data_IF_745549290009
#
_entry.id   IF_745549290009
#
_cell.length_a   1.000
_cell.length_b   1.000
_cell.length_c   1.000
_cell.angle_alpha   90.00
_cell.angle_beta   90.00
_cell.angle_gamma   90.00
#
_symmetry.space_group_name_H-M   'P 1'
#
loop_
_entity.id
_entity.type
_entity.pdbx_description
1 polymer ?
#
# COMPACT_ATOMS: atom_id res chain seq x y z
N UNK A 1 3.16 4.32 -17.73
CA UNK A 1 2.84 2.90 -16.88
C UNK A 1 3.21 2.99 -15.26
N UNK A 2 2.26 2.61 -14.55
CA UNK A 2 2.04 2.76 -13.00
C UNK A 2 2.29 1.52 -12.42
N UNK A 3 2.58 1.27 -11.31
CA UNK A 3 2.75 0.06 -10.66
C UNK A 3 1.96 0.62 -9.12
N UNK A 4 1.03 0.41 -8.59
CA UNK A 4 0.40 0.93 -7.40
C UNK A 4 0.68 -0.33 -6.30
N UNK A 5 1.24 -0.09 -5.23
CA UNK A 5 1.83 -1.32 -4.11
C UNK A 5 1.01 -0.70 -3.29
N UNK A 6 -0.16 -2.33 -2.23
CA UNK A 6 -0.50 -2.21 -1.23
C UNK A 6 0.63 -2.70 -0.22
N UNK A 7 0.65 -2.54 0.85
CA UNK A 7 1.40 -2.99 1.47
C UNK A 7 1.29 -3.71 2.70
N UNK A 8 0.98 -5.09 3.31
CA UNK A 8 0.55 -5.73 3.93
C UNK A 8 0.81 -7.05 4.29
N UNK A 9 0.20 -7.91 4.98
CA UNK A 9 1.53 -9.47 5.12
C UNK A 9 -0.09 -10.15 5.05
N UNK A 10 0.29 -11.05 4.14
CA UNK A 10 -0.49 -12.18 3.79
C UNK A 10 -0.83 -13.43 4.73
N UNK A 11 -2.47 -13.72 4.53
CA UNK A 11 -3.38 -14.86 5.22
C UNK A 11 -4.03 -13.92 6.17
N UNK A 12 -5.41 -14.93 6.15
CA UNK A 12 -6.67 -14.26 7.16
C UNK A 12 -6.11 -13.86 8.47
N UNK A 13 -5.01 -14.08 9.24
CA UNK A 13 -4.89 -13.66 10.34
C UNK A 13 -4.55 -12.24 10.44
N UNK A 14 -4.21 -11.79 9.30
CA UNK A 14 -3.29 -9.93 9.44
C UNK A 14 -4.61 -9.56 8.48
N UNK A 15 -5.27 -10.02 7.49
CA UNK A 15 -6.70 -8.94 7.05
C UNK A 15 -6.95 -7.80 7.67
N UNK A 16 -7.08 -8.03 8.69
CA UNK A 16 -7.99 -6.81 9.28
C UNK A 16 -6.90 -6.08 10.51
N UNK A 17 -5.89 -6.15 10.07
CA UNK A 17 -4.59 -5.48 10.83
C UNK A 17 -4.37 -4.08 10.49
N UNK A 18 -3.83 -2.99 11.09
CA UNK A 18 -3.60 -1.81 10.90
C UNK A 18 -2.71 -2.01 9.75
N UNK A 19 -1.64 -2.83 9.66
CA UNK A 19 -0.47 -3.24 8.72
C UNK A 19 -0.94 -3.55 8.04
N UNK A 20 -2.01 -4.04 7.57
CA UNK A 20 -2.34 -4.63 6.09
C UNK A 20 -3.27 -3.13 5.66
N UNK A 21 -3.46 -2.48 6.17
CA UNK A 21 -4.03 -1.15 5.45
C UNK A 21 -3.61 -0.58 3.83
N UNK A 22 -2.76 -0.54 3.43
CA UNK A 22 -2.30 -1.06 2.37
C UNK A 22 -3.12 -1.89 1.23
N UNK A 23 -3.43 -3.33 1.92
CA UNK A 23 -3.84 -4.56 1.39
C UNK A 23 -5.19 -3.53 1.24
N UNK A 24 -5.94 -3.80 1.85
CA UNK A 24 -7.65 -3.35 2.09
C UNK A 24 -7.76 -1.57 1.10
N UNK A 25 -6.54 -0.64 0.85
CA UNK A 25 -7.07 0.24 0.17
C UNK A 25 -6.76 -0.15 -1.11
N UNK A 26 -5.78 -1.28 -1.81
CA UNK A 26 -6.31 -1.89 -3.22
C UNK A 26 -7.41 -2.44 -3.53
N UNK A 27 -7.58 -2.88 -2.47
CA UNK A 27 -9.00 -3.86 -2.88
C UNK A 27 -10.07 -3.52 -2.97
N UNK A 28 -10.31 -2.16 -1.92
CA UNK A 28 -10.87 -0.85 -2.62
C UNK A 28 -11.41 -0.27 -3.77
N UNK A 29 -9.87 -0.03 -4.13
CA UNK A 29 -9.56 0.47 -5.53
C UNK A 29 -10.12 -0.35 -6.36
N UNK A 30 -9.73 -1.67 -6.39
CA UNK A 30 -10.23 -3.08 -7.46
C UNK A 30 -11.48 -2.80 -7.62
N UNK A 31 -12.34 -3.02 -6.47
CA UNK A 31 -13.70 -2.79 -6.80
C UNK A 31 -14.24 -1.51 -7.49
N UNK A 32 -13.73 -0.52 -7.15
CA UNK A 32 -14.31 0.81 -7.91
C UNK A 32 -13.75 0.76 -9.53
N UNK A 33 -12.26 0.18 -9.76
CA UNK A 33 -12.03 -0.02 -11.23
C UNK A 33 -12.83 -1.36 -12.14
N UNK A 34 -13.90 -2.03 -11.46
CA UNK A 34 -13.96 -2.81 -11.90
C UNK A 34 -15.27 -2.57 -13.72
N UNK A 35 -15.74 -1.30 -13.55
CA UNK A 35 -16.29 -0.88 -14.74
C UNK A 35 -15.44 -0.25 -15.79
N UNK A 36 -14.17 -0.26 -14.80
CA UNK A 36 -13.25 0.34 -16.19
C UNK A 36 -12.17 -1.17 -16.08
N UNK A 37 -12.35 -1.94 -16.22
CA UNK A 37 -12.52 -3.47 -16.84
C UNK A 37 -11.04 -4.02 -16.41
N UNK A 38 -10.86 -3.57 -14.88
CA UNK A 38 -9.56 -4.50 -14.38
C UNK A 38 -9.61 -5.71 -14.25
N UNK A 39 -8.64 -6.75 -14.63
CA UNK A 39 -8.73 -7.88 -14.55
C UNK A 39 -8.79 -8.55 -12.78
N UNK A 40 -9.10 -9.39 -12.51
CA UNK A 40 -9.22 -10.30 -11.65
C UNK A 40 -7.90 -10.50 -10.96
N UNK A 41 -7.96 -10.23 -9.91
CA UNK A 41 -6.73 -10.19 -8.95
C UNK A 41 -6.54 -11.85 -8.93
N UNK A 42 -5.24 -12.44 -9.42
CA UNK A 42 -4.10 -13.46 -9.72
C UNK A 42 -2.96 -13.44 -8.32
N UNK A 43 -2.72 -14.60 -8.35
CA UNK A 43 -1.53 -14.81 -7.76
C UNK A 43 -0.41 -15.48 -8.16
N UNK A 44 0.71 -14.67 -8.90
CA UNK A 44 1.67 -14.26 -9.26
C UNK A 44 2.63 -15.04 -8.39
N UNK A 45 3.30 -16.50 -8.77
CA UNK A 45 4.53 -17.12 -8.08
C UNK A 45 5.45 -16.66 -8.40
N UNK A 46 5.86 -15.86 -10.19
CA UNK A 46 7.05 -15.25 -10.49
C UNK A 46 7.57 -14.03 -9.82
N UNK A 47 6.12 -13.39 -9.23
CA UNK A 47 6.64 -11.66 -8.72
C UNK A 47 6.25 -12.10 -7.05
N UNK A 48 5.73 -13.33 -6.77
CA UNK A 48 5.65 -13.85 -4.93
C UNK A 48 4.38 -12.46 -4.65
N UNK A 49 3.41 -12.04 -5.44
CA UNK A 49 2.60 -11.27 -5.42
C UNK A 49 0.92 -11.52 -6.08
N UNK A 50 -0.14 -10.98 -5.51
CA UNK A 50 -1.02 -10.89 -5.94
C UNK A 50 -1.05 -9.86 -6.76
N UNK A 51 -1.62 -9.98 -8.14
CA UNK A 51 -1.76 -8.82 -8.82
C UNK A 51 -2.79 -8.56 -10.44
N UNK A 52 -3.24 -7.89 -10.31
CA UNK A 52 -4.21 -7.21 -11.42
C UNK A 52 -4.06 -6.22 -12.28
N UNK A 53 -4.67 -5.86 -13.45
CA UNK A 53 -4.52 -4.44 -13.98
C UNK A 53 -4.89 -4.26 -14.90
N UNK A 54 -5.35 -2.73 -15.55
CA UNK A 54 -6.17 -2.30 -16.52
C UNK A 54 -5.13 -0.97 -17.35
N UNK A 55 -5.86 -0.94 -18.16
CA UNK A 55 -5.40 -0.02 -19.04
C UNK A 55 -6.36 1.14 -18.93
N UNK A 56 -5.66 2.33 -18.13
CA UNK A 56 -7.03 3.96 -18.26
C UNK A 56 -5.88 5.17 -18.61
N UNK A 57 -6.94 5.50 -20.01
CA UNK A 57 -6.52 6.70 -20.97
C UNK A 57 -4.83 6.12 -21.59
N UNK A 58 -4.79 5.26 -21.96
CA UNK A 58 -3.53 4.72 -22.85
C UNK A 58 -2.36 4.15 -22.29
N UNK A 59 -2.69 4.39 -20.72
CA UNK A 59 -1.59 3.65 -19.72
C UNK A 59 -1.92 2.67 -19.01
N UNK A 60 -0.85 1.40 -18.71
CA UNK A 60 -1.26 0.30 -18.42
C UNK A 60 -0.95 0.71 -16.78
N UNK A 61 -1.77 0.19 -15.86
CA UNK A 61 -1.85 -0.05 -14.66
C UNK A 61 -2.11 -1.21 -13.89
N UNK A 62 -1.06 -1.55 -13.40
CA UNK A 62 -0.66 -2.52 -12.54
C UNK A 62 -0.80 -2.11 -10.71
N UNK A 63 -1.38 -3.32 -10.23
CA UNK A 63 -1.72 -3.03 -8.77
C UNK A 63 -1.69 -4.90 -8.41
N UNK A 64 -0.63 -4.44 -6.91
CA UNK A 64 0.14 -5.53 -6.62
C UNK A 64 0.40 -5.44 -5.16
N UNK A 65 -0.40 -6.49 -4.77
CA UNK A 65 -0.05 -6.86 -3.59
C UNK A 65 1.28 -7.77 -2.94
N UNK A 66 1.99 -7.54 -2.14
CA UNK A 66 3.42 -8.66 -2.26
C UNK A 66 2.46 -9.88 -0.82
N UNK A 67 3.16 -10.68 -1.14
CA UNK A 67 2.55 -12.36 -0.76
C UNK A 67 3.79 -12.73 -0.30
N UNK A 68 4.68 -11.70 -0.03
CA UNK A 68 5.98 -11.97 1.24
C UNK A 68 5.79 -11.71 2.35
N UNK A 69 6.52 -11.37 3.53
CA UNK A 69 5.51 -10.57 4.76
C UNK A 69 6.43 -9.50 4.49
N UNK A 70 5.42 -8.46 5.33
CA UNK A 70 6.35 -7.18 5.26
C UNK A 70 7.28 -6.63 5.08
N UNK A 71 8.20 -6.99 6.05
CA UNK A 71 9.87 -7.11 5.69
C UNK A 71 10.80 -7.36 4.49
N UNK A 72 9.90 -8.51 3.81
CA UNK A 72 10.11 -9.23 2.47
C UNK A 72 9.73 -8.20 1.48
N UNK A 73 8.74 -7.12 1.43
CA UNK A 73 7.62 -6.74 0.36
C UNK A 73 8.73 -6.27 -1.33
N UNK A 74 10.35 -5.81 -0.23
CA UNK A 74 10.73 -5.14 -1.65
C UNK A 74 11.42 -6.23 -2.46
N UNK A 75 11.57 -7.16 -2.32
CA UNK A 75 11.55 -8.93 -3.19
C UNK A 75 10.40 -8.23 -4.55
N UNK A 76 9.05 -8.79 -4.09
CA UNK A 76 8.26 -8.73 -4.87
C UNK A 76 8.13 -7.53 -6.02
N UNK A 77 8.47 -6.07 -5.09
CA UNK A 77 8.50 -4.95 -5.60
C UNK A 77 9.90 -4.77 -6.90
N UNK A 78 10.77 -5.33 -6.47
CA UNK A 78 11.65 -5.55 -7.31
C UNK A 78 11.71 -6.61 -8.61
N UNK A 79 10.88 -7.52 -8.22
CA UNK A 79 10.89 -8.63 -9.68
C UNK A 79 9.98 -7.88 -10.53
N UNK A 80 9.21 -6.89 -10.09
CA UNK A 80 7.62 -6.77 -10.61
C UNK A 80 8.31 -5.19 -11.44
N UNK A 81 9.25 -4.39 -11.08
CA UNK A 81 10.05 -3.40 -11.16
C UNK A 81 10.59 -4.23 -12.49
N UNK A 82 11.42 -4.90 -12.18
CA UNK A 82 12.53 -5.22 -13.37
C UNK A 82 11.71 -5.77 -14.49
N UNK A 83 11.05 -6.44 -13.97
CA UNK A 83 9.97 -7.51 -15.54
C UNK A 83 9.08 -6.15 -16.19
N UNK A 84 8.46 -5.83 -16.01
CA UNK A 84 7.94 -4.58 -16.44
C UNK A 84 8.85 -2.79 -16.85
N UNK A 85 10.15 -3.01 -16.49
CA UNK A 85 11.23 -2.19 -16.62
C UNK A 85 10.66 -0.68 -16.09
N UNK A 86 9.88 -0.74 -15.30
CA UNK A 86 9.97 0.59 -14.09
C UNK A 86 11.09 1.47 -13.55
N UNK A 87 11.43 2.37 -13.19
CA UNK A 87 11.89 2.77 -12.85
C UNK A 87 10.72 3.89 -11.12
N UNK A 88 11.66 4.51 -10.69
CA UNK A 88 11.54 4.14 -8.98
C UNK A 88 10.27 5.23 -8.76
N UNK A 89 9.97 6.47 -9.91
CA UNK A 89 9.23 7.68 -10.34
C UNK A 89 7.77 6.67 -10.79
N UNK A 90 7.89 5.69 -11.29
CA UNK A 90 6.68 4.71 -11.96
C UNK A 90 5.78 3.96 -10.61
N UNK A 91 6.56 3.96 -9.95
CA UNK A 91 6.37 3.26 -8.12
C UNK A 91 5.11 4.61 -7.36
N UNK A 92 4.07 3.80 -6.30
CA UNK A 92 2.95 4.32 -5.81
C UNK A 92 2.92 3.32 -4.95
N UNK A 93 3.23 3.40 -3.44
CA UNK A 93 3.13 2.71 -2.22
C UNK A 93 2.38 2.90 -1.53
N UNK A 94 1.43 2.48 -1.25
CA UNK A 94 0.39 2.33 0.14
C UNK A 94 0.47 1.89 1.43
N UNK A 95 0.82 2.14 2.50
CA UNK A 95 0.94 1.91 3.54
C UNK A 95 0.35 2.80 5.02
N UNK A 96 0.26 2.12 6.10
CA UNK A 96 -0.12 2.23 7.31
C UNK A 96 1.19 3.17 7.76
N UNK A 97 0.81 4.60 8.94
CA UNK A 97 1.76 5.64 9.16
C UNK A 97 1.31 5.48 10.77
N UNK A 98 2.10 5.01 11.76
CA UNK A 98 1.91 5.57 13.42
C UNK A 98 2.59 6.80 13.84
N UNK A 99 2.85 7.22 12.90
CA UNK A 99 3.62 9.01 13.18
C UNK A 99 2.15 9.77 12.32
N UNK A 100 1.41 9.27 11.85
CA UNK A 100 -0.08 10.18 11.65
C UNK A 100 -1.12 9.65 12.08
N UNK A 101 -1.89 11.09 13.00
CA UNK A 101 -3.46 10.19 13.24
C UNK A 101 -4.19 9.70 12.41
N UNK A 102 -5.14 8.15 12.77
CA UNK A 102 -6.34 8.08 12.24
C UNK A 102 -7.42 9.00 11.33
N UNK A 103 -7.10 9.16 10.06
CA UNK A 103 -8.10 9.83 9.31
C UNK A 103 -6.85 10.57 8.53
N UNK A 104 -5.82 10.87 8.75
CA UNK A 104 -4.70 11.83 8.04
C UNK A 104 -4.35 10.84 6.55
N UNK A 105 -4.03 11.43 6.10
CA UNK A 105 -3.74 10.92 4.30
C UNK A 105 -2.17 12.37 4.49
N UNK A 106 -1.62 11.41 3.82
CA UNK A 106 0.22 12.13 2.83
C UNK A 106 0.70 11.66 1.63
N UNK A 107 1.01 12.22 1.12
CA UNK A 107 1.53 12.06 -0.49
C UNK A 107 2.88 12.71 -0.10
N UNK A 108 3.55 11.70 -0.79
CA UNK A 108 4.93 12.27 -0.42
C UNK A 108 6.01 11.64 -1.24
N UNK A 109 7.38 11.83 -1.69
CA UNK A 109 8.37 11.32 -2.55
C UNK A 109 9.49 11.71 -1.63
N UNK A 110 10.69 10.61 -1.84
CA UNK A 110 12.00 10.93 -1.02
C UNK A 110 11.84 11.54 -0.13
N UNK A 111 11.42 10.39 1.01
CA UNK A 111 11.53 11.00 2.93
C UNK A 111 12.10 9.48 2.86
N UNK A 112 12.53 9.27 4.47
CA UNK A 112 13.21 7.97 5.43
C UNK A 112 11.98 6.84 5.20
N UNK A 113 11.88 5.88 5.24
CA UNK A 113 10.77 4.74 5.98
C UNK A 113 10.19 5.11 6.85
N UNK A 114 10.87 6.08 7.96
CA UNK A 114 10.17 6.46 9.81
C UNK A 114 10.14 4.85 10.28
N UNK A 115 11.01 3.95 9.98
CA UNK A 115 10.85 2.96 10.51
C UNK A 115 9.92 1.54 10.07
N UNK A 116 8.95 2.39 9.13
CA UNK A 116 8.23 0.87 8.58
C UNK A 116 8.92 -0.20 7.59
N UNK A 117 8.94 -1.56 8.57
CA UNK A 117 9.35 -2.55 7.20
C UNK A 117 9.35 -2.49 5.98
N UNK A 118 8.05 -2.60 5.67
CA UNK A 118 7.78 -2.72 4.16
C UNK A 118 8.77 -1.75 3.17
N UNK A 119 8.23 -0.39 3.70
CA UNK A 119 8.82 0.63 2.85
C UNK A 119 10.38 0.81 3.12
N UNK A 120 10.67 0.08 3.87
CA UNK A 120 12.61 -0.18 4.02
C UNK A 120 13.05 -1.28 3.06
N UNK A 121 12.44 -2.23 3.23
CA UNK A 121 12.56 -3.37 2.38
C UNK A 121 12.20 -2.73 0.91
N UNK A 122 11.63 -2.19 0.22
CA UNK A 122 11.39 -1.29 -1.25
C UNK A 122 12.50 -1.02 -0.94
N UNK A 123 13.15 0.39 -0.13
CA UNK A 123 14.04 0.74 -0.59
C UNK A 123 15.10 0.43 -0.53
N UNK A 124 15.70 -0.68 0.44
CA UNK A 124 16.97 -1.64 0.09
C UNK A 124 17.06 -2.33 -0.96
N UNK A 125 16.06 -3.17 -1.73
CA UNK A 125 15.72 -3.74 -3.08
C UNK A 125 15.92 -3.08 -4.31
N UNK A 126 14.93 -1.60 -4.27
CA UNK A 126 15.12 -0.73 -5.80
C UNK A 126 16.58 0.09 -5.36
N UNK A 127 17.20 0.24 -4.58
CA UNK A 127 18.14 1.13 -4.11
C UNK A 127 17.71 2.67 -4.08
N UNK A 128 16.89 2.80 -3.85
CA UNK A 128 16.53 4.42 -4.06
C UNK A 128 14.86 4.39 -3.06
N UNK A 129 15.38 5.93 -2.19
CA UNK A 129 13.76 6.14 -1.41
C UNK A 129 12.88 7.19 -2.07
N UNK A 130 13.10 7.50 -4.15
CA UNK A 130 12.10 8.74 -4.26
C UNK A 130 11.28 7.83 -5.35
N UNK A 131 10.36 7.30 -4.85
CA UNK A 131 9.43 6.77 -4.73
C UNK A 131 7.81 7.65 -4.51
N UNK A 132 6.41 7.80 -5.16
CA UNK A 132 5.88 8.33 -4.84
C UNK A 132 4.88 7.00 -3.24
N UNK A 133 4.41 7.54 -2.29
CA UNK A 133 3.94 7.09 -1.44
C UNK A 133 3.07 7.93 -0.53
N UNK A 134 1.65 6.95 -0.15
CA UNK A 134 0.21 7.15 0.50
C UNK A 134 0.38 6.81 1.52
N UNK A 135 0.67 7.69 2.55
CA UNK A 135 0.65 7.53 3.91
C UNK A 135 -0.33 7.38 5.01
N UNK A 136 -0.80 6.40 5.15
CA UNK A 136 -2.41 6.27 5.81
C UNK A 136 -2.09 6.15 7.42
N UNK A 137 -2.30 7.42 8.29
CA UNK A 137 -2.12 7.47 9.61
C UNK A 137 -3.15 6.87 10.45
N UNK A 138 -2.52 5.74 11.22
CA UNK A 138 -2.69 4.66 11.95
C UNK A 138 -2.72 5.19 13.59
N UNK A 139 -2.13 6.53 14.34
CA UNK A 139 -1.94 6.74 15.50
C UNK A 139 -3.68 7.31 15.88
N UNK A 140 -3.77 6.45 16.97
CA UNK A 140 -4.81 6.79 17.91
C UNK A 140 -4.89 8.73 18.38
N UNK A 141 -6.29 9.12 18.04
CA UNK A 141 -6.06 10.98 18.42
C UNK A 141 -5.53 10.90 19.62
N UNK A 142 -5.71 10.40 20.90
CA UNK A 142 -4.83 11.01 22.00
C UNK A 142 -3.44 10.22 22.15
N UNK A 143 -2.37 11.06 22.24
CA UNK A 143 -0.92 10.91 22.34
C UNK A 143 -0.87 9.61 23.31
N UNK A 144 -0.84 8.46 23.16
CA UNK A 144 -0.22 7.33 24.42
C UNK A 144 1.25 7.02 23.36
N UNK A 145 1.76 7.02 24.06
CA UNK A 145 3.17 6.25 24.04
C UNK A 145 2.65 4.66 23.88
N UNK A 146 3.44 4.57 22.55
CA UNK A 146 3.26 3.22 21.99
C UNK A 146 4.06 2.13 22.59
N UNK A 147 4.03 1.50 23.70
CA UNK A 147 4.58 0.72 24.48
C UNK A 147 5.39 -0.87 23.61
N UNK A 148 4.65 -1.05 22.51
CA UNK A 148 5.49 -1.49 21.35
C UNK A 148 4.52 -1.45 19.76
N UNK A 149 5.47 -1.32 19.25
CA UNK A 149 5.32 -0.62 17.86
C UNK A 149 4.44 -1.96 17.14
N UNK A 150 5.28 -3.06 17.28
CA UNK A 150 4.84 -4.34 16.27
C UNK A 150 3.57 -5.21 16.79
N UNK A 151 3.19 -4.62 18.11
CA UNK A 151 2.20 -5.11 18.67
C UNK A 151 0.94 -4.18 17.91
N UNK A 152 1.12 -2.88 18.36
CA UNK A 152 0.50 -1.79 17.95
C UNK A 152 -0.20 -1.97 16.44
N UNK A 153 0.52 -2.33 14.87
CA UNK A 153 0.43 -2.50 13.79
C UNK A 153 0.20 -3.81 13.63
N UNK A 154 0.09 -4.70 13.79
CA UNK A 154 -0.47 -5.95 14.00
C UNK A 154 -1.84 -6.03 14.86
N UNK A 155 -2.32 -4.95 15.51
CA UNK A 155 -3.46 -4.86 15.89
C UNK A 155 -4.74 -4.64 15.33
N UNK A 156 -5.92 -5.10 15.58
CA UNK A 156 -6.97 -4.47 14.70
C UNK A 156 -7.29 -3.30 15.29
N UNK A 157 -7.94 -2.69 14.42
CA UNK A 157 -8.68 -1.60 14.41
C UNK A 157 -10.09 -1.60 15.39
N UNK A 158 -10.57 -0.97 16.50
CA UNK A 158 -11.24 -0.95 17.40
C UNK A 158 -12.36 -0.69 16.37
N UNK A 159 -13.87 -1.06 17.15
CA UNK A 159 -14.83 -0.28 16.93
C UNK A 159 -15.51 0.57 16.33
N UNK A 160 -15.07 1.68 17.18
CA UNK A 160 -14.81 3.50 17.19
C UNK A 160 -14.13 3.95 15.65
N UNK A 161 -12.72 3.26 15.49
CA UNK A 161 -12.20 3.16 14.64
C UNK A 161 -12.99 3.07 13.06
N UNK A 162 -13.95 2.09 13.20
CA UNK A 162 -13.74 1.82 11.58
C UNK A 162 -14.85 2.55 10.60
N UNK A 163 -15.55 3.81 11.44
CA UNK A 163 -15.76 4.74 10.27
C UNK A 163 -14.50 5.73 9.89
N UNK A 164 -13.44 6.01 10.81
CA UNK A 164 -12.17 6.52 10.02
C UNK A 164 -11.16 5.91 9.14
N UNK A 165 -11.49 4.84 9.63
CA UNK A 165 -10.91 3.72 8.37
C UNK A 165 -11.41 3.51 7.00
N UNK A 166 -12.39 3.52 7.40
CA UNK A 166 -13.40 3.67 5.95
C UNK A 166 -13.61 5.39 4.69
N UNK A 167 -13.11 5.93 6.00
CA UNK A 167 -13.42 7.22 5.35
C UNK A 167 -11.72 7.92 4.68
N UNK A 168 -10.80 7.30 5.40
CA UNK A 168 -9.27 6.88 5.10
C UNK A 168 -9.37 6.14 4.08
N UNK A 169 -9.29 5.26 3.93
CA UNK A 169 -9.54 4.43 2.65
C UNK A 169 -10.20 5.00 1.67
N UNK A 170 -11.60 5.82 1.55
CA UNK A 170 -12.16 6.02 0.47
C UNK A 170 -11.50 7.60 -0.19
N UNK A 171 -11.09 8.28 0.96
CA UNK A 171 -9.90 9.25 0.36
C UNK A 171 -8.44 8.74 -0.28
N UNK A 172 -7.76 7.85 0.25
CA UNK A 172 -7.07 7.13 -0.85
C UNK A 172 -7.24 6.69 -1.70
N UNK A 173 -8.29 6.57 -2.32
CA UNK A 173 -8.19 5.22 -3.35
C UNK A 173 -9.04 6.80 -4.46
N UNK A 174 -9.48 8.18 -4.10
CA UNK A 174 -9.57 9.15 -4.47
C UNK A 174 -8.18 9.96 -5.06
N UNK A 175 -7.53 9.84 -4.03
CA UNK A 175 -6.13 10.32 -4.46
C UNK A 175 -5.23 9.23 -5.22
N UNK A 176 -5.41 8.37 -5.25
CA UNK A 176 -5.14 7.13 -5.87
C UNK A 176 -5.04 7.24 -7.71
N UNK A 177 -6.22 7.61 -7.52
CA UNK A 177 -7.43 8.11 -8.62
C UNK A 177 -6.86 8.88 -9.90
N UNK A 178 -6.94 9.84 -8.83
CA UNK A 178 -6.24 11.58 -9.43
C UNK A 178 -4.89 11.04 -9.90
N UNK A 179 -3.90 10.62 -9.26
CA UNK A 179 -2.66 10.23 -9.52
C UNK A 179 -2.00 9.47 -10.87
N UNK A 180 -3.25 8.28 -10.92
CA UNK A 180 -3.56 7.77 -12.57
C UNK A 180 -3.95 8.10 -13.73
N UNK A 181 -4.82 9.22 -13.44
CA UNK A 181 -5.91 10.11 -14.97
C UNK A 181 -4.81 11.28 -14.85
N UNK A 182 -4.36 11.91 -14.12
CA UNK A 182 -3.22 13.03 -14.50
C UNK A 182 -2.08 12.43 -15.42
#
# INVERSE_FOLDING_TARGET
MKLIIGLGNPGKTYSRTRHNLGFIVLDTLHEKLKEEGVSRWELSKKFNAEVCGLTLNNEKIILAKPMTFMNESGIAVQLLAHFYKLTARDLIVVHDDKDLKLGDIRIQADKSSAGHNGVQSIMDHIKTQNFTRIRLGIAPEKESKLKDTADFVLGKFGLFEKKKVYEVVEKSVEEILKLITS
#
